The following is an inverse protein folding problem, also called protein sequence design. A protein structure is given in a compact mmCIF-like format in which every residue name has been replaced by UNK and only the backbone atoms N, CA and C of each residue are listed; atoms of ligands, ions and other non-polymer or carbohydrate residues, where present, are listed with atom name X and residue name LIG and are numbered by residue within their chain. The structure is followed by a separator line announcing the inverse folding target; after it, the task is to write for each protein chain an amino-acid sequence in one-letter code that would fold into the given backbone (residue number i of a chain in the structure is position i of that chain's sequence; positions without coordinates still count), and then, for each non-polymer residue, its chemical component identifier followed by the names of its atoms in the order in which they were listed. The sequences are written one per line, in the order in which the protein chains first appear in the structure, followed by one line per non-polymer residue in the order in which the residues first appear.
data_IF_914493820448
#
_entry.id   IF_914493820448
#
_cell.length_a   1.000
_cell.length_b   1.000
_cell.length_c   1.000
_cell.angle_alpha   90.00
_cell.angle_beta   90.00
_cell.angle_gamma   90.00
#
_symmetry.space_group_name_H-M   'P 1'
#
loop_
_entity.id
_entity.type
_entity.pdbx_description
1 polymer ?
#
# COMPACT_ATOMS: atom_id res chain seq x y z
N UNK A 1 -14.20 7.15 -12.82
CA UNK A 1 -13.64 8.32 -11.73
C UNK A 1 -14.44 8.20 -10.94
N UNK A 2 -13.67 7.14 -9.66
CA UNK A 2 -14.39 6.69 -8.36
C UNK A 2 -14.70 7.83 -7.19
N UNK A 3 -15.27 8.51 -7.12
CA UNK A 3 -15.68 9.15 -6.12
C UNK A 3 -15.48 8.31 -5.05
N UNK A 4 -13.99 8.48 -4.00
CA UNK A 4 -13.30 8.51 -3.33
C UNK A 4 -14.24 8.93 -1.94
N UNK A 5 -14.62 8.35 -0.86
CA UNK A 5 -15.17 8.83 0.30
C UNK A 5 -14.29 9.11 0.91
N UNK A 6 -14.22 10.70 1.91
CA UNK A 6 -13.17 10.97 3.17
C UNK A 6 -13.53 10.31 3.88
N UNK A 7 -12.12 9.69 4.64
CA UNK A 7 -12.35 9.01 5.70
C UNK A 7 -12.23 9.94 6.50
N UNK A 8 -13.28 10.10 7.45
CA UNK A 8 -13.81 10.61 8.79
C UNK A 8 -12.49 10.86 9.52
N UNK A 9 -11.70 9.88 9.80
CA UNK A 9 -10.50 9.58 11.13
C UNK A 9 -9.38 9.49 10.56
N UNK A 10 -8.91 9.59 9.20
CA UNK A 10 -7.76 9.58 8.46
C UNK A 10 -6.44 10.00 9.12
N UNK A 11 -7.17 11.44 9.63
CA UNK A 11 -6.01 12.10 10.04
C UNK A 11 -5.62 11.65 11.76
N UNK A 12 -6.35 11.42 12.42
CA UNK A 12 -6.33 10.80 13.86
C UNK A 12 -5.52 8.96 13.68
N UNK A 13 -5.72 8.46 12.75
CA UNK A 13 -5.06 6.83 12.32
C UNK A 13 -3.62 7.75 12.01
N UNK A 14 -3.59 8.36 10.62
CA UNK A 14 -1.85 8.50 10.93
C UNK A 14 -0.98 9.30 11.67
N UNK A 15 -1.78 9.76 12.42
CA UNK A 15 -1.02 10.65 14.03
C UNK A 15 -0.52 9.24 14.69
N UNK A 16 -1.19 7.72 14.78
CA UNK A 16 -0.31 6.83 15.72
C UNK A 16 0.65 5.75 14.51
N UNK A 17 0.58 6.03 13.22
CA UNK A 17 1.66 4.93 12.86
C UNK A 17 2.68 5.99 11.96
N UNK A 18 4.14 5.74 12.10
CA UNK A 18 5.08 5.95 11.32
C UNK A 18 5.02 5.65 9.86
N UNK A 19 5.75 6.45 8.93
CA UNK A 19 6.40 7.68 9.64
C UNK A 19 5.28 8.88 9.61
N UNK A 20 4.03 8.80 9.22
CA UNK A 20 3.15 9.93 9.74
C UNK A 20 3.01 10.71 10.70
N UNK A 21 2.97 10.03 11.78
CA UNK A 21 3.02 10.54 13.14
C UNK A 21 4.21 11.61 13.29
N UNK A 22 5.70 11.82 12.59
CA UNK A 22 6.68 12.55 12.65
C UNK A 22 6.60 13.57 11.57
N UNK A 23 5.94 13.77 10.53
CA UNK A 23 5.53 14.57 9.90
C UNK A 23 5.16 15.68 9.90
N UNK A 24 5.52 17.30 9.39
CA UNK A 24 4.91 18.40 10.30
C UNK A 24 3.15 18.15 9.69
N UNK A 25 2.72 19.08 10.90
CA UNK A 25 0.90 19.10 10.93
C UNK A 25 0.32 19.44 9.84
N UNK A 26 0.67 20.37 8.67
CA UNK A 26 0.34 20.80 7.45
C UNK A 26 0.95 19.92 6.88
N UNK A 27 1.65 19.01 6.40
CA UNK A 27 1.41 17.50 5.31
C UNK A 27 0.93 16.87 5.93
N UNK A 28 0.70 16.45 7.09
CA UNK A 28 -0.17 15.58 7.67
C UNK A 28 -1.71 15.73 7.53
N UNK A 29 -2.21 16.96 7.34
CA UNK A 29 -3.07 17.54 7.12
C UNK A 29 -3.98 17.27 5.24
N UNK A 30 -2.33 17.60 5.14
CA UNK A 30 -2.48 17.27 3.47
C UNK A 30 -2.45 15.75 3.21
N UNK A 31 -2.16 15.11 3.75
CA UNK A 31 -2.34 13.60 3.20
C UNK A 31 -3.86 13.11 3.75
N UNK A 32 -4.21 13.48 4.92
CA UNK A 32 -5.12 13.20 5.56
C UNK A 32 -7.09 13.70 4.35
N UNK A 33 -6.72 15.14 3.77
CA UNK A 33 -7.30 15.43 3.00
C UNK A 33 -7.85 14.65 1.38
N UNK A 34 -6.46 13.99 0.84
CA UNK A 34 -6.09 13.47 -0.03
C UNK A 34 -6.46 12.38 0.11
N UNK A 35 -6.08 11.18 1.09
CA UNK A 35 -7.00 10.30 1.34
C UNK A 35 -8.12 9.32 0.83
N UNK A 36 -8.01 8.44 0.02
CA UNK A 36 -9.28 8.21 0.24
C UNK A 36 -9.82 6.53 0.31
N UNK A 37 -10.71 6.04 1.29
CA UNK A 37 -11.17 4.65 1.60
C UNK A 37 -11.52 3.87 0.23
N UNK A 38 -10.39 2.32 0.21
CA UNK A 38 -10.95 1.66 -0.45
C UNK A 38 -10.88 0.33 0.09
N UNK A 39 -11.60 -0.53 -0.43
CA UNK A 39 -11.73 -1.84 0.16
C UNK A 39 -11.70 -2.86 -0.83
N UNK A 40 -10.69 -4.07 -0.11
CA UNK A 40 -10.44 -5.47 -0.99
C UNK A 40 -11.29 -6.82 -0.42
N UNK A 41 -11.61 -7.81 -0.86
CA UNK A 41 -12.32 -8.58 -0.45
C UNK A 41 -10.98 -9.44 -0.04
N UNK A 42 -10.84 -10.80 0.87
CA UNK A 42 -9.63 -11.45 1.15
C UNK A 42 -9.07 -12.15 0.37
N UNK A 43 -7.95 -12.17 -0.36
CA UNK A 43 -7.54 -12.87 -1.42
C UNK A 43 -7.54 -11.79 -2.47
N UNK A 44 -7.82 -10.84 -2.95
CA UNK A 44 -7.98 -10.04 -3.42
C UNK A 44 -6.25 -9.18 -3.67
N UNK A 45 -6.12 -9.26 -5.33
CA UNK A 45 -5.13 -8.71 -5.67
C UNK A 45 -5.03 -6.96 -5.81
N UNK A 46 -4.42 -6.32 -4.82
CA UNK A 46 -4.12 -5.07 -4.93
C UNK A 46 -3.41 -4.35 -5.85
N UNK A 47 -2.16 -5.27 -6.15
CA UNK A 47 -1.44 -4.83 -7.43
C UNK A 47 -0.47 -6.10 -7.62
N UNK A 48 0.07 -5.78 -9.01
CA UNK A 48 0.85 -7.17 -9.11
C UNK A 48 1.79 -6.37 -10.31
N UNK A 49 2.78 -6.97 -10.35
CA UNK A 49 4.18 -6.59 -11.03
C UNK A 49 3.36 -6.46 -13.20
N UNK A 50 2.55 -7.59 -13.26
CA UNK A 50 1.76 -7.17 -14.41
C UNK A 50 1.37 -5.80 -14.61
N UNK A 51 0.49 -5.31 -13.51
CA UNK A 51 0.00 -4.14 -13.69
C UNK A 51 0.50 -3.26 -14.22
N UNK A 52 1.57 -2.77 -14.34
CA UNK A 52 2.11 -1.59 -14.89
C UNK A 52 3.11 -0.97 -13.52
N UNK A 53 3.22 0.21 -13.86
CA UNK A 53 3.61 0.82 -12.77
C UNK A 53 2.52 1.38 -11.66
N UNK A 54 2.65 1.57 -10.91
CA UNK A 54 1.50 2.19 -9.56
C UNK A 54 1.04 2.99 -9.71
N UNK A 55 -0.22 3.50 -9.68
CA UNK A 55 -0.73 4.96 -9.91
C UNK A 55 -1.02 5.60 -8.50
N UNK A 56 -0.80 5.09 -7.67
CA UNK A 56 -0.99 5.23 -6.46
C UNK A 56 -0.24 4.62 -5.26
N UNK A 57 0.10 4.92 -4.39
CA UNK A 57 0.19 4.04 -3.01
C UNK A 57 -0.51 4.13 -1.92
N UNK A 58 -1.08 2.94 -1.06
CA UNK A 58 -1.53 2.24 -0.22
C UNK A 58 -1.12 2.44 1.15
N UNK A 59 -2.42 2.83 2.00
CA UNK A 59 -1.53 2.90 3.58
C UNK A 59 -3.00 1.40 3.89
N UNK A 60 -2.21 0.80 4.88
CA UNK A 60 -3.26 -0.31 5.23
C UNK A 60 -3.55 0.40 6.42
N UNK A 61 -4.82 0.58 6.40
CA UNK A 61 -5.72 1.23 7.73
C UNK A 61 -6.40 -0.11 8.26
N UNK A 62 -6.72 -1.10 7.72
CA UNK A 62 -7.45 -2.57 8.65
C UNK A 62 -7.38 -3.53 7.88
N UNK A 63 -6.91 -4.98 8.67
CA UNK A 63 -6.61 -6.04 8.03
C UNK A 63 -5.01 -6.07 7.83
N UNK A 64 -4.90 -6.96 7.07
CA UNK A 64 -2.97 -7.22 6.83
C UNK A 64 -2.91 -7.72 4.97
N UNK A 65 -1.92 -6.94 4.57
CA UNK A 65 -1.90 -7.06 2.99
C UNK A 65 -0.32 -7.65 2.76
N UNK A 66 -0.44 -9.42 2.55
CA UNK A 66 0.64 -10.13 2.24
C UNK A 66 1.13 -9.95 0.72
N UNK A 67 2.71 -9.70 0.63
CA UNK A 67 3.74 -8.91 -0.08
C UNK A 67 4.34 -10.44 -0.83
N UNK A 68 3.76 -10.86 -1.78
CA UNK A 68 4.82 -11.77 -2.76
C UNK A 68 5.91 -11.39 -3.89
N UNK A 69 7.23 -11.16 -3.46
CA UNK A 69 7.88 -11.13 -4.48
C UNK A 69 8.36 -11.93 -5.47
N UNK A 70 8.06 -11.25 -6.87
CA UNK A 70 8.01 -12.64 -8.09
C UNK A 70 9.55 -12.81 -8.03
N UNK A 71 9.77 -14.08 -7.51
CA UNK A 71 11.69 -13.81 -8.17
C UNK A 71 11.92 -14.58 -9.56
N UNK A 72 11.89 -13.79 -10.35
CA UNK A 72 11.99 -13.53 -12.02
C UNK A 72 12.86 -15.51 -12.67
N UNK A 73 12.30 -16.38 -13.11
CA UNK A 73 12.55 -17.18 -13.55
C UNK A 73 13.46 -18.40 -13.26
N UNK A 74 14.50 -17.98 -12.19
CA UNK A 74 15.43 -18.42 -11.37
C UNK A 74 14.81 -19.38 -11.08
N UNK A 75 14.06 -20.68 -11.30
CA UNK A 75 13.92 -21.88 -10.81
C UNK A 75 14.62 -22.57 -9.10
N UNK A 76 13.70 -22.58 -8.23
CA UNK A 76 13.89 -23.10 -7.15
C UNK A 76 12.19 -23.55 -6.65
N UNK A 77 11.96 -24.33 -5.98
CA UNK A 77 10.98 -24.56 -5.58
C UNK A 77 10.55 -24.48 -3.81
N UNK A 78 11.11 -23.09 -3.87
CA UNK A 78 11.28 -22.41 -2.56
C UNK A 78 9.95 -21.59 -2.51
N UNK A 79 9.51 -21.38 -1.05
CA UNK A 79 8.20 -20.35 -0.79
C UNK A 79 8.69 -18.71 -0.74
N UNK A 80 8.26 -18.44 -2.34
CA UNK A 80 8.00 -17.39 -2.60
C UNK A 80 8.17 -16.33 -1.08
N UNK A 81 9.18 -15.31 -0.77
CA UNK A 81 9.42 -14.55 0.48
C UNK A 81 8.36 -13.64 0.54
N UNK A 82 7.11 -13.92 1.33
CA UNK A 82 5.89 -13.29 1.54
C UNK A 82 6.24 -12.28 2.74
N UNK A 83 6.21 -10.98 2.71
CA UNK A 83 6.71 -9.81 3.79
C UNK A 83 5.06 -9.88 4.25
N UNK A 84 4.47 -9.47 5.14
CA UNK A 84 3.28 -9.08 5.63
C UNK A 84 3.08 -8.00 5.66
N UNK A 85 2.37 -7.02 5.74
CA UNK A 85 2.08 -5.87 6.05
C UNK A 85 0.64 -5.51 6.91
N UNK A 86 0.92 -4.52 7.93
CA UNK A 86 0.34 -4.30 9.04
C UNK A 86 -0.44 -3.09 9.00
N UNK A 87 -1.36 -2.69 9.54
CA UNK A 87 -1.97 -1.21 9.75
C UNK A 87 -0.70 -0.72 10.22
N UNK A 88 -1.30 0.70 9.17
CA UNK A 88 0.34 1.44 8.88
C UNK A 88 0.90 1.58 8.24
N UNK A 89 1.35 0.49 7.52
CA UNK A 89 2.41 0.04 6.75
C UNK A 89 2.05 0.97 4.67
N UNK A 90 2.87 1.53 3.78
CA UNK A 90 2.70 2.35 2.96
C UNK A 90 3.57 1.30 2.00
N UNK A 91 2.67 1.00 0.96
CA UNK A 91 3.33 0.19 -0.28
C UNK A 91 2.46 0.65 -1.08
N UNK A 92 3.05 0.42 -2.54
CA UNK A 92 4.34 -0.01 -2.97
C UNK A 92 5.30 1.57 -3.42
N UNK A 93 5.24 2.43 -2.17
CA UNK A 93 5.97 3.66 -2.29
C UNK A 93 7.07 3.88 -3.66
N UNK A 94 8.31 2.86 -3.19
CA UNK A 94 9.09 3.37 -3.59
C UNK A 94 9.10 2.44 -5.40
N UNK A 95 8.16 1.85 -6.31
CA UNK A 95 7.76 2.02 -7.33
C UNK A 95 7.42 2.70 -7.60
N UNK A 96 6.35 3.64 -7.10
CA UNK A 96 5.30 4.87 -7.77
C UNK A 96 6.51 5.53 -7.49
N UNK A 97 7.74 5.94 -6.70
CA UNK A 97 8.22 7.09 -6.78
C UNK A 97 9.28 6.63 -8.25
N UNK A 98 9.52 5.38 -8.68
CA UNK A 98 10.27 5.26 -9.50
C UNK A 98 9.75 5.09 -10.66
N UNK A 99 8.68 5.16 -10.81
CA UNK A 99 7.47 4.90 -12.40
C UNK A 99 8.06 3.45 -12.69
N UNK A 100 7.89 2.98 -11.69
CA UNK A 100 8.26 1.05 -12.33
C UNK A 100 7.72 0.10 -11.95
N UNK A 101 7.11 -0.99 -12.50
CA UNK A 101 6.26 -1.97 -12.21
C UNK A 101 6.88 -2.19 -10.79
N UNK A 102 5.86 -2.51 -9.89
CA UNK A 102 6.30 -3.37 -8.41
C UNK A 102 7.05 -4.48 -8.97
N UNK A 103 7.93 -4.95 -7.33
CA UNK A 103 8.83 -6.29 -7.54
C UNK A 103 7.75 -7.32 -6.89
N UNK A 104 6.97 -7.48 -6.24
CA UNK A 104 5.84 -7.75 -5.27
C UNK A 104 4.38 -7.91 -6.29
N UNK A 105 3.58 -9.14 -6.05
CA UNK A 105 2.05 -9.34 -5.74
C UNK A 105 1.99 -8.83 -4.27
N UNK A 106 0.70 -7.83 -4.46
CA UNK A 106 0.29 -7.44 -3.30
C UNK A 106 -1.46 -7.77 -3.02
N UNK A 107 -1.55 -8.81 -2.12
CA UNK A 107 -2.90 -9.14 -2.03
C UNK A 107 -3.69 -8.98 -0.30
N UNK A 108 -4.64 -8.87 -0.38
CA UNK A 108 -5.52 -8.37 1.34
C UNK A 108 -6.10 -10.31 2.18
#
# INVERSE_FOLDING_TARGET
MGSGTPVADARAFLRLHAPFSQMREKDLDFLADHVEAVRFARGEVLLAPEHGAPQACYIVAEGAVEAARQLGARRGAGVEPTVQLSPGDAFPVGALMAERPASSTYRA
#
